data_IF_503949847881
#
_entry.id   IF_503949847881
#
_cell.length_a   1.000
_cell.length_b   1.000
_cell.length_c   1.000
_cell.angle_alpha   90.00
_cell.angle_beta   90.00
_cell.angle_gamma   90.00
#
_symmetry.space_group_name_H-M   'P 1'
#
loop_
_entity.id
_entity.type
_entity.pdbx_description
1 polymer ?
#
# COMPACT_ATOMS: atom_id res chain seq x y z
N UNK A 1 -13.20 33.08 32.19
CA UNK A 1 -12.13 33.11 31.52
C UNK A 1 -11.88 31.87 31.43
N UNK A 2 -12.08 30.87 30.63
CA UNK A 2 -12.35 29.35 30.73
C UNK A 2 -11.37 28.96 29.76
N UNK A 3 -10.55 29.80 28.97
CA UNK A 3 -9.48 29.07 27.80
C UNK A 3 -8.77 27.98 28.07
N UNK A 4 -8.26 27.46 29.22
CA UNK A 4 -7.49 26.44 29.82
C UNK A 4 -8.25 25.21 29.72
N UNK A 5 -9.41 25.03 30.16
CA UNK A 5 -10.23 23.95 30.21
C UNK A 5 -10.02 22.35 29.13
N UNK A 6 -9.78 22.72 27.94
CA UNK A 6 -9.82 22.19 27.16
C UNK A 6 -8.65 21.43 26.82
N UNK A 7 -8.13 22.50 27.06
CA UNK A 7 -6.44 21.68 26.68
C UNK A 7 -6.04 20.69 27.86
N UNK A 8 -6.04 21.57 29.20
CA UNK A 8 -6.15 20.65 29.92
C UNK A 8 -6.18 18.84 29.99
N UNK A 9 -7.43 18.97 29.35
CA UNK A 9 -8.06 17.33 28.97
C UNK A 9 -7.24 16.66 28.43
N UNK A 10 -6.96 17.71 26.95
CA UNK A 10 -5.77 17.22 26.14
C UNK A 10 -4.66 16.76 26.46
N UNK A 11 -3.92 17.18 27.67
CA UNK A 11 -2.78 17.20 28.21
C UNK A 11 -2.69 15.98 28.78
N UNK A 12 -3.61 15.74 29.74
CA UNK A 12 -4.01 14.70 30.60
C UNK A 12 -4.15 13.47 30.46
N UNK A 13 -5.08 13.23 28.97
CA UNK A 13 -5.56 11.95 28.34
C UNK A 13 -4.26 12.26 27.31
N UNK A 14 -3.89 12.65 26.70
CA UNK A 14 -2.70 12.90 26.26
C UNK A 14 -1.46 11.75 26.57
N UNK A 15 -0.90 12.37 27.91
CA UNK A 15 -0.15 11.82 28.90
C UNK A 15 -0.24 9.95 29.39
N UNK A 16 -1.96 10.30 29.23
CA UNK A 16 -2.24 8.89 30.22
C UNK A 16 -2.21 7.87 29.14
N UNK A 17 -2.37 8.22 27.67
CA UNK A 17 -2.38 7.37 26.49
C UNK A 17 -0.52 7.18 26.30
N UNK A 18 0.42 8.15 26.35
CA UNK A 18 1.87 7.98 26.56
C UNK A 18 2.37 6.64 27.21
N UNK A 19 1.23 6.84 28.63
CA UNK A 19 2.07 5.31 29.01
C UNK A 19 1.49 4.15 29.16
N UNK A 20 0.90 3.72 27.62
CA UNK A 20 1.09 2.75 27.04
C UNK A 20 0.15 1.29 27.76
N UNK A 21 -0.74 1.79 28.45
CA UNK A 21 -1.62 0.46 29.13
C UNK A 21 -3.17 0.83 29.23
N UNK A 22 -3.33 1.73 28.43
CA UNK A 22 -5.42 2.27 28.31
C UNK A 22 -5.84 2.86 27.40
N UNK A 23 -6.95 2.37 26.88
CA UNK A 23 -7.75 3.25 26.52
C UNK A 23 -9.19 3.23 26.24
N UNK A 24 -9.88 3.85 25.64
CA UNK A 24 -11.44 4.00 25.57
C UNK A 24 -12.08 2.55 25.95
N UNK A 25 -11.56 1.37 25.39
CA UNK A 25 -12.51 0.29 25.26
C UNK A 25 -12.30 -0.87 26.70
N UNK A 26 -11.00 -1.05 26.71
CA UNK A 26 -10.29 -1.45 28.53
C UNK A 26 -10.51 -0.50 29.54
N UNK A 27 -10.56 0.31 29.62
CA UNK A 27 -11.06 1.36 30.82
C UNK A 27 -11.91 2.14 30.85
N UNK A 28 -13.25 2.21 31.23
CA UNK A 28 -14.45 2.70 31.47
C UNK A 28 -14.37 4.17 31.81
N UNK A 29 -13.36 4.35 33.20
CA UNK A 29 -12.98 5.75 33.24
C UNK A 29 -12.30 6.33 32.82
N UNK A 30 -11.36 5.81 32.00
CA UNK A 30 -10.92 6.99 30.57
C UNK A 30 -11.62 7.30 30.04
N UNK A 31 -12.53 5.95 29.25
CA UNK A 31 -13.36 6.47 27.81
C UNK A 31 -14.73 7.51 28.85
N UNK A 32 -14.84 7.89 29.57
CA UNK A 32 -15.91 8.69 30.33
C UNK A 32 -14.58 9.94 30.18
N UNK A 33 -13.58 9.99 30.24
CA UNK A 33 -12.59 11.35 30.44
C UNK A 33 -12.28 11.93 28.67
N UNK A 34 -12.26 10.65 28.04
CA UNK A 34 -12.62 11.30 26.63
C UNK A 34 -13.46 11.83 26.59
N UNK A 35 -14.93 11.35 26.32
CA UNK A 35 -15.94 11.76 26.37
C UNK A 35 -16.33 13.07 26.69
N UNK A 36 -15.95 13.04 28.01
CA UNK A 36 -15.92 14.53 28.69
C UNK A 36 -15.13 15.76 28.07
N UNK A 37 -13.97 15.14 27.64
CA UNK A 37 -13.14 16.46 26.70
C UNK A 37 -13.85 16.68 25.48
N UNK A 38 -14.36 15.42 24.71
CA UNK A 38 -15.18 15.99 23.81
C UNK A 38 -16.26 16.69 23.95
N UNK A 39 -17.12 16.37 24.67
CA UNK A 39 -18.37 16.99 25.09
C UNK A 39 -18.58 18.42 25.55
N UNK A 40 -17.05 19.29 26.21
CA UNK A 40 -16.64 20.47 26.57
C UNK A 40 -16.00 20.91 25.51
N UNK A 41 -15.66 20.47 24.91
CA UNK A 41 -14.83 21.02 23.24
C UNK A 41 -15.83 21.15 22.12
N UNK A 42 -17.21 20.57 22.00
CA UNK A 42 -18.23 20.96 21.09
C UNK A 42 -19.03 22.19 21.97
N UNK A 43 -19.08 21.82 23.07
CA UNK A 43 -19.59 23.27 23.95
C UNK A 43 -18.72 24.91 24.10
N UNK A 44 -17.88 24.59 23.86
CA UNK A 44 -16.83 25.82 24.15
C UNK A 44 -16.42 26.64 22.79
N UNK A 45 -16.27 27.77 23.03
CA UNK A 45 -15.55 28.35 21.60
C UNK A 45 -14.30 28.15 21.71
N UNK A 46 -13.45 27.34 21.11
CA UNK A 46 -12.05 26.83 20.99
C UNK A 46 -11.52 27.09 19.58
N UNK A 47 -10.13 27.82 19.11
CA UNK A 47 -9.46 27.96 18.26
C UNK A 47 -9.48 26.34 17.67
N UNK A 48 -9.15 26.60 16.40
CA UNK A 48 -8.96 25.42 15.33
C UNK A 48 -7.98 24.84 15.43
N UNK A 49 -6.76 25.17 16.28
CA UNK A 49 -5.60 24.81 16.59
C UNK A 49 -6.10 23.45 17.74
N UNK A 50 -6.69 24.06 18.96
CA UNK A 50 -7.21 23.72 19.49
C UNK A 50 -8.26 22.18 19.40
N UNK A 51 -9.10 22.52 18.07
CA UNK A 51 -9.98 21.36 17.76
C UNK A 51 -9.01 20.36 17.00
N UNK A 52 -8.03 20.65 16.41
CA UNK A 52 -6.72 19.38 15.52
C UNK A 52 -6.00 19.01 17.27
N UNK A 53 -5.61 19.63 18.09
CA UNK A 53 -5.31 18.37 19.57
C UNK A 53 -5.97 17.76 20.14
N UNK A 54 -7.85 17.97 20.54
CA UNK A 54 -8.65 17.53 20.75
C UNK A 54 -8.77 16.52 19.71
N UNK A 55 -8.77 16.34 18.24
CA UNK A 55 -8.94 15.13 17.53
C UNK A 55 -7.74 14.40 17.39
N UNK A 56 -6.78 14.67 17.74
CA UNK A 56 -5.65 14.11 17.93
C UNK A 56 -5.45 12.72 19.22
N UNK A 57 -5.76 13.59 19.95
CA UNK A 57 -5.87 12.78 21.35
C UNK A 57 -7.53 11.61 20.97
N UNK A 58 -8.32 11.93 20.74
CA UNK A 58 -9.13 10.88 20.48
C UNK A 58 -8.76 9.85 19.14
N UNK A 59 -8.25 10.50 18.07
CA UNK A 59 -8.26 9.37 17.28
C UNK A 59 -6.79 8.22 17.82
N UNK A 60 -6.09 9.06 18.86
CA UNK A 60 -5.25 8.02 20.05
C UNK A 60 -6.00 7.11 20.82
N UNK A 61 -7.03 7.85 21.50
CA UNK A 61 -7.48 6.60 22.03
C UNK A 61 -8.77 6.07 21.42
N UNK A 62 -9.10 6.24 20.27
CA UNK A 62 -9.93 5.04 18.98
C UNK A 62 -8.83 3.76 18.70
N UNK A 63 -7.42 3.56 19.26
CA UNK A 63 -6.96 2.51 19.02
C UNK A 63 -6.29 2.56 17.86
N UNK A 64 -6.26 3.21 17.04
CA UNK A 64 -5.52 3.73 14.91
C UNK A 64 -4.10 3.67 15.40
N UNK A 65 -3.47 4.33 17.04
CA UNK A 65 -1.93 4.53 17.22
C UNK A 65 -1.41 2.99 16.50
N UNK A 66 -1.93 2.42 17.80
CA UNK A 66 -1.69 0.42 17.98
C UNK A 66 -1.24 0.12 16.76
N UNK A 67 -2.65 0.27 15.40
CA UNK A 67 -2.28 -0.30 14.08
C UNK A 67 -1.55 0.27 13.39
N UNK A 68 -1.33 1.77 13.65
CA UNK A 68 -0.24 2.14 13.03
C UNK A 68 1.16 2.14 13.56
N UNK A 69 1.75 1.81 14.52
CA UNK A 69 2.90 1.27 15.36
C UNK A 69 3.05 0.10 14.76
N UNK A 70 1.90 -1.46 14.83
CA UNK A 70 1.91 -2.16 14.22
C UNK A 70 2.72 -2.44 12.79
N UNK A 71 2.27 -1.41 12.08
CA UNK A 71 2.07 -1.02 10.72
C UNK A 71 4.28 -0.86 10.64
N UNK A 72 4.48 0.46 10.96
CA UNK A 72 5.76 0.59 11.53
C UNK A 72 6.78 -0.83 12.06
N UNK A 73 5.84 -1.25 13.00
CA UNK A 73 7.33 -2.47 13.47
C UNK A 73 7.25 -4.29 12.32
N UNK A 74 6.17 -3.80 11.63
CA UNK A 74 6.47 -4.81 10.07
C UNK A 74 6.93 -4.50 9.18
N UNK A 75 7.04 -3.12 8.88
CA UNK A 75 7.76 -2.62 7.65
C UNK A 75 9.50 -2.64 8.24
N UNK A 76 9.74 -2.65 9.68
CA UNK A 76 10.99 -3.14 9.76
C UNK A 76 11.16 -4.20 10.28
N UNK A 77 10.51 -5.26 9.59
CA UNK A 77 10.69 -6.45 10.32
C UNK A 77 10.74 -7.21 11.50
N UNK A 78 9.92 -6.50 12.13
CA UNK A 78 9.53 -6.60 13.69
C UNK A 78 8.82 -7.95 13.48
N UNK A 79 8.13 -8.93 12.58
CA UNK A 79 6.89 -9.21 12.43
C UNK A 79 5.88 -9.41 13.61
N UNK A 80 6.74 -10.60 15.25
CA UNK A 80 6.39 -10.80 16.15
C UNK A 80 5.40 -9.93 16.73
N UNK A 81 6.06 -9.05 16.99
CA UNK A 81 5.84 -7.52 17.78
C UNK A 81 4.67 -6.87 16.82
N UNK A 82 4.55 -7.20 15.46
CA UNK A 82 3.43 -6.65 14.61
C UNK A 82 2.25 -6.59 15.06
N UNK A 83 2.46 -8.46 14.80
CA UNK A 83 1.35 -9.34 14.87
C UNK A 83 0.62 -9.16 16.50
N UNK A 84 1.61 -9.12 17.57
CA UNK A 84 0.63 -8.65 18.51
C UNK A 84 -0.09 -7.61 18.67
N UNK A 85 1.03 -6.54 18.25
CA UNK A 85 0.32 -4.93 18.51
C UNK A 85 -0.89 -5.11 17.67
N UNK A 86 -1.18 -5.17 16.39
CA UNK A 86 -2.10 -5.05 15.47
C UNK A 86 -3.35 -5.98 16.17
N UNK A 87 -3.24 -7.44 16.40
CA UNK A 87 -3.88 -8.22 17.20
C UNK A 87 -4.68 -7.43 18.32
N UNK A 88 -4.00 -6.71 19.27
CA UNK A 88 -4.18 -5.75 20.74
C UNK A 88 -4.81 -4.59 20.01
N UNK A 89 -4.61 -4.06 18.97
CA UNK A 89 -5.33 -3.12 17.99
C UNK A 89 -6.87 -3.13 17.63
N UNK A 90 -6.84 -4.78 17.17
CA UNK A 90 -7.70 -5.10 16.93
C UNK A 90 -9.02 -5.83 17.87
N UNK A 91 -8.58 -6.14 19.04
CA UNK A 91 -9.41 -6.40 20.42
C UNK A 91 -10.04 -5.32 20.87
N UNK A 92 -8.94 -4.17 20.63
CA UNK A 92 -9.97 -2.81 21.02
C UNK A 92 -10.83 -2.12 20.19
N UNK A 93 -10.53 -2.10 18.75
CA UNK A 93 -11.34 -1.94 17.79
C UNK A 93 -11.27 -2.53 16.65
N UNK A 94 -12.28 -3.26 16.43
CA UNK A 94 -12.37 -4.32 15.23
C UNK A 94 -12.96 -3.63 13.69
N UNK A 95 -13.14 -2.18 13.71
CA UNK A 95 -12.99 -1.35 12.81
C UNK A 95 -11.68 -0.87 12.42
N UNK A 96 -10.63 -0.91 12.77
CA UNK A 96 -9.35 -0.69 12.64
C UNK A 96 -8.94 -0.95 10.93
N UNK A 97 -9.05 -0.12 10.24
CA UNK A 97 -8.51 -0.46 8.76
C UNK A 97 -6.66 -0.57 8.95
N UNK A 98 -6.23 0.23 10.05
CA UNK A 98 -4.95 0.19 10.26
C UNK A 98 -4.06 -1.31 10.82
N UNK A 99 -4.78 -1.47 11.66
CA UNK A 99 -4.59 -2.76 12.57
C UNK A 99 -5.22 -4.05 11.36
N UNK A 100 -6.04 -4.16 10.53
CA UNK A 100 -6.30 -4.85 10.23
C UNK A 100 -5.23 -4.95 8.70
N UNK A 101 -4.35 -4.15 8.26
CA UNK A 101 -3.75 -3.57 7.09
C UNK A 101 -2.51 -4.00 7.45
N UNK A 102 -2.19 -3.79 8.77
CA UNK A 102 -0.95 -4.07 9.42
C UNK A 102 -0.79 -5.54 9.79
N UNK A 103 -1.70 -5.99 9.97
CA UNK A 103 -1.30 -7.91 10.33
C UNK A 103 -1.54 -8.29 9.01
N UNK A 104 -2.03 -8.04 7.92
CA UNK A 104 -1.84 -8.41 6.60
C UNK A 104 -0.86 -8.34 6.24
N UNK A 105 -0.37 -7.21 6.61
CA UNK A 105 1.22 -7.35 6.16
C UNK A 105 2.00 -8.24 6.40
N UNK A 106 1.86 -8.17 7.72
CA UNK A 106 2.43 -9.34 8.43
C UNK A 106 2.39 -11.00 8.18
N UNK A 107 1.06 -11.19 7.49
CA UNK A 107 0.85 -12.60 6.73
C UNK A 107 1.83 -13.04 5.75
N UNK A 108 1.20 -11.43 4.93
CA UNK A 108 2.26 -11.53 3.69
C UNK A 108 3.75 -11.49 3.71
N UNK A 109 4.28 -10.67 4.53
CA UNK A 109 5.56 -10.65 4.73
C UNK A 109 6.30 -12.37 5.61
N UNK A 110 5.40 -13.06 6.05
CA UNK A 110 6.07 -14.40 6.54
C UNK A 110 5.55 -15.61 5.84
N UNK A 111 5.00 -15.23 5.08
CA UNK A 111 4.31 -16.36 3.86
C UNK A 111 2.98 -17.08 4.67
N UNK A 112 2.04 -16.59 5.27
CA UNK A 112 0.87 -17.34 6.51
C UNK A 112 -0.16 -16.69 5.46
N UNK A 113 -0.11 -17.35 4.15
CA UNK A 113 -1.36 -16.69 3.48
C UNK A 113 -2.87 -17.79 3.86
N UNK A 114 -2.78 -18.59 4.20
CA UNK A 114 -3.83 -19.59 4.55
C UNK A 114 -4.37 -19.18 6.17
N UNK A 115 -3.50 -18.26 7.09
CA UNK A 115 -4.41 -17.41 7.91
C UNK A 115 -4.53 -16.10 7.73
N UNK A 116 -4.11 -15.69 6.50
CA UNK A 116 -4.43 -14.73 6.09
C UNK A 116 -5.35 -14.70 5.38
N UNK A 117 -6.16 -15.62 4.89
CA UNK A 117 -7.56 -15.70 3.80
C UNK A 117 -8.49 -15.98 5.05
N UNK A 118 -8.00 -16.77 5.98
CA UNK A 118 -9.07 -17.26 6.92
C UNK A 118 -9.37 -15.86 8.15
N UNK A 119 -8.36 -15.43 7.88
CA UNK A 119 -8.47 -13.40 8.69
C UNK A 119 -9.66 -12.98 8.39
N UNK A 120 -8.89 -12.41 6.87
CA UNK A 120 -9.57 -11.84 6.17
C UNK A 120 -11.30 -12.03 5.67
N UNK A 121 -10.91 -13.07 5.38
CA UNK A 121 -12.76 -14.02 5.36
C UNK A 121 -13.68 -13.59 6.72
N UNK A 122 -13.42 -14.01 7.82
CA UNK A 122 -13.71 -14.01 9.45
C UNK A 122 -14.35 -12.97 9.57
N UNK A 123 -13.40 -11.75 9.30
CA UNK A 123 -13.45 -10.28 9.86
C UNK A 123 -13.89 -9.27 8.53
N UNK A 124 -14.09 -9.65 7.50
CA UNK A 124 -14.69 -8.96 6.35
C UNK A 124 -15.56 -7.03 7.16
N UNK A 125 -16.35 -8.19 7.77
CA UNK A 125 -18.20 -7.03 8.21
C UNK A 125 -17.37 -5.91 9.22
N UNK A 126 -16.10 -6.17 9.63
CA UNK A 126 -15.33 -5.19 10.71
C UNK A 126 -14.90 -3.91 9.49
N UNK A 127 -13.45 -4.89 8.78
CA UNK A 127 -12.81 -3.79 7.83
C UNK A 127 -13.46 -3.17 6.75
N UNK A 128 -14.34 -3.94 6.10
CA UNK A 128 -15.20 -3.69 4.58
C UNK A 128 -15.50 -1.96 4.52
N UNK A 129 -15.64 -1.69 5.85
CA UNK A 129 -16.32 -0.09 5.90
C UNK A 129 -15.58 0.60 6.33
N UNK A 130 -13.94 0.42 6.27
CA UNK A 130 -12.91 1.34 6.48
C UNK A 130 -12.26 2.19 5.73
N UNK A 131 -13.25 3.06 5.04
CA UNK A 131 -13.00 3.71 3.97
C UNK A 131 -11.54 3.97 3.25
N UNK A 132 -10.65 4.58 2.81
CA UNK A 132 -9.49 4.44 2.29
C UNK A 132 -8.56 3.03 2.14
N UNK A 133 -8.82 2.70 3.64
CA UNK A 133 -7.84 1.40 3.92
C UNK A 133 -8.30 -0.08 3.51
N UNK A 134 -10.05 -0.05 3.10
CA UNK A 134 -10.93 -1.31 2.89
C UNK A 134 -10.47 -1.45 1.20
N UNK A 135 -10.26 -0.82 0.07
CA UNK A 135 -9.50 -1.38 -0.98
C UNK A 135 -8.19 -1.44 -0.65
N UNK A 136 -7.31 -1.69 0.14
CA UNK A 136 -6.00 -1.70 0.24
C UNK A 136 -6.18 -3.36 0.81
N UNK A 137 -6.94 -3.27 1.76
CA UNK A 137 -7.04 -4.55 2.67
C UNK A 137 -7.46 -5.30 1.47
N UNK A 138 -8.59 -5.50 0.66
CA UNK A 138 -9.02 -6.17 -0.52
C UNK A 138 -8.31 -6.30 -1.21
N UNK A 139 -7.18 -5.44 -1.42
CA UNK A 139 -6.08 -5.65 -2.31
C UNK A 139 -5.10 -6.99 -1.38
N UNK A 140 -4.37 -7.04 -0.27
CA UNK A 140 -4.32 -7.77 0.27
C UNK A 140 -4.88 -9.14 0.37
N UNK A 141 -6.04 -9.30 0.38
CA UNK A 141 -6.83 -10.27 0.67
C UNK A 141 -6.90 -11.22 -0.40
N UNK A 142 -6.70 -10.54 -1.62
CA UNK A 142 -7.16 -10.97 -2.90
C UNK A 142 -4.99 -11.43 -3.13
N UNK A 143 -4.12 -10.82 -2.83
CA UNK A 143 -3.00 -11.18 -2.44
C UNK A 143 -2.70 -13.25 -2.57
N UNK A 144 -3.45 -13.32 -0.98
CA UNK A 144 -3.15 -14.67 -0.84
C UNK A 144 -4.33 -14.99 -1.61
N UNK A 145 -4.78 -14.97 -2.21
CA UNK A 145 -6.04 -15.60 -3.32
C UNK A 145 -5.15 -16.36 -4.36
N UNK A 146 -4.06 -15.17 -5.03
CA UNK A 146 -2.89 -15.68 -5.98
C UNK A 146 -1.66 -16.52 -4.98
N UNK A 147 -1.35 -16.25 -4.08
CA UNK A 147 -0.01 -17.25 -3.64
C UNK A 147 -0.70 -18.59 -3.09
N UNK A 148 -1.94 -18.79 -3.22
CA UNK A 148 -2.79 -20.19 -3.13
C UNK A 148 -3.04 -20.52 -4.44
N UNK A 149 -2.79 -20.58 -5.21
CA UNK A 149 -3.27 -20.30 -6.79
C UNK A 149 -4.83 -20.61 -7.27
N UNK A 150 -5.51 -19.62 -6.27
CA UNK A 150 -7.06 -20.04 -6.46
C UNK A 150 -7.51 -18.64 -7.53
N UNK A 151 -6.49 -18.43 -8.41
CA UNK A 151 -6.49 -16.93 -9.43
C UNK A 151 -8.27 -16.59 -10.07
N UNK A 152 -8.87 -17.55 -10.07
CA UNK A 152 -10.44 -17.08 -10.10
C UNK A 152 -10.95 -16.23 -9.11
N UNK A 153 -10.91 -16.64 -7.98
CA UNK A 153 -11.18 -15.79 -6.48
C UNK A 153 -10.55 -14.45 -6.97
N UNK A 154 -9.06 -14.45 -6.53
CA UNK A 154 -8.38 -13.24 -7.06
C UNK A 154 -9.07 -12.53 -7.50
N UNK A 155 -9.45 -13.41 -9.35
CA UNK A 155 -9.85 -11.71 -9.91
C UNK A 155 -11.55 -11.41 -9.57
N UNK A 156 -12.20 -12.71 -8.98
CA UNK A 156 -13.11 -11.91 -8.70
C UNK A 156 -13.38 -11.15 -7.53
N UNK A 157 -12.77 -11.42 -6.90
CA UNK A 157 -12.78 -10.17 -5.57
C UNK A 157 -11.92 -9.12 -6.34
N UNK A 158 -11.19 -8.44 -7.39
CA UNK A 158 -10.76 -7.99 -8.09
C UNK A 158 -11.64 -6.61 -8.01
N UNK A 159 -12.50 -7.89 -9.15
CA UNK A 159 -14.07 -7.34 -9.83
C UNK A 159 -14.59 -6.49 -9.26
N UNK A 160 -15.00 -7.11 -8.09
CA UNK A 160 -16.24 -6.68 -6.90
C UNK A 160 -15.74 -5.75 -5.99
N UNK A 161 -14.60 -5.79 -5.63
CA UNK A 161 -14.11 -4.71 -5.03
C UNK A 161 -13.24 -4.07 -4.84
N UNK A 162 -12.04 -4.09 -5.10
CA UNK A 162 -10.41 -3.61 -5.42
C UNK A 162 -10.54 -2.88 -6.84
N UNK A 163 -11.32 -3.29 -7.71
CA UNK A 163 -11.34 -2.68 -9.27
C UNK A 163 -12.26 -1.51 -9.57
N UNK A 164 -14.00 -1.79 -8.53
CA UNK A 164 -14.73 -0.77 -8.46
C UNK A 164 -14.66 0.33 -7.78
N UNK A 165 -13.51 0.23 -6.71
CA UNK A 165 -13.36 1.21 -5.31
C UNK A 165 -12.30 2.12 -6.12
N UNK A 166 -11.43 1.37 -6.64
CA UNK A 166 -10.03 1.98 -6.95
C UNK A 166 -10.47 3.20 -8.36
N UNK A 167 -11.70 3.04 -9.12
CA UNK A 167 -11.84 3.59 -10.82
C UNK A 167 -13.03 4.16 -9.82
N UNK A 168 -13.33 4.02 -8.80
CA UNK A 168 -14.53 5.07 -7.90
C UNK A 168 -13.98 6.52 -7.27
N UNK A 169 -12.73 5.88 -6.85
CA UNK A 169 -11.60 6.96 -6.09
C UNK A 169 -10.65 7.73 -7.08
N UNK A 170 -10.42 6.98 -8.26
CA UNK A 170 -9.36 7.33 -9.11
C UNK A 170 -8.44 7.93 -8.36
N UNK A 171 -8.22 7.40 -7.13
CA UNK A 171 -6.80 7.25 -6.28
C UNK A 171 -5.46 7.48 -6.45
N UNK A 172 -4.08 7.78 -6.83
CA UNK A 172 -2.87 7.08 -7.29
C UNK A 172 -2.72 5.86 -6.88
N UNK A 173 -2.55 5.76 -5.41
CA UNK A 173 -2.79 4.66 -4.24
C UNK A 173 -3.28 3.33 -4.63
N UNK A 174 -4.83 3.95 -4.95
CA UNK A 174 -5.80 2.74 -5.74
C UNK A 174 -5.38 1.76 -6.99
N UNK A 175 -4.73 3.03 -7.67
CA UNK A 175 -4.48 2.72 -9.08
C UNK A 175 -3.47 2.10 -9.03
N UNK A 176 -2.36 2.28 -8.68
CA UNK A 176 -1.20 1.09 -8.64
C UNK A 176 -1.28 0.14 -8.19
N UNK A 177 -2.15 -0.28 -6.96
CA UNK A 177 -2.02 -1.15 -6.39
C UNK A 177 -3.00 -2.21 -7.26
N UNK A 178 -4.00 -1.79 -8.33
CA UNK A 178 -4.96 -2.59 -9.08
C UNK A 178 -4.03 -2.47 -10.04
N UNK A 179 -3.00 -1.85 -10.95
CA UNK A 179 -2.11 -2.34 -12.00
C UNK A 179 -1.57 -3.07 -11.19
N UNK A 180 -0.92 -3.24 -10.15
CA UNK A 180 0.05 -4.16 -9.52
C UNK A 180 -0.41 -5.62 -9.68
N UNK A 181 -1.63 -5.76 -9.06
CA UNK A 181 -2.09 -6.76 -9.05
C UNK A 181 -2.87 -7.22 -10.25
N UNK A 182 -3.39 -6.68 -11.06
CA UNK A 182 -3.26 -7.53 -12.56
C UNK A 182 -2.30 -7.95 -13.33
N UNK A 183 -1.33 -7.55 -13.20
CA UNK A 183 0.27 -7.72 -13.08
C UNK A 183 0.53 -9.49 -12.99
N UNK A 184 0.44 -9.17 -11.20
CA UNK A 184 0.57 -10.59 -10.78
C UNK A 184 0.09 -11.82 -10.84
N UNK A 185 -2.05 -11.71 -11.01
CA UNK A 185 -2.28 -12.48 -12.08
C UNK A 185 -2.33 -12.89 -13.07
N UNK A 186 -1.42 -11.93 -14.24
CA UNK A 186 -0.96 -11.97 -15.26
C UNK A 186 0.21 -12.46 -15.30
N UNK A 187 1.31 -12.98 -14.93
CA UNK A 187 2.25 -13.11 -14.52
C UNK A 187 2.16 -14.90 -14.71
N UNK A 188 0.90 -15.45 -13.31
CA UNK A 188 0.26 -16.78 -13.95
C UNK A 188 -0.48 -16.93 -14.98
N UNK A 189 -0.64 -16.47 -16.13
CA UNK A 189 -1.12 -16.99 -17.40
C UNK A 189 -2.77 -15.97 -17.38
N UNK A 190 -3.13 -15.51 -16.40
CA UNK A 190 -5.18 -15.13 -16.51
C UNK A 190 -4.31 -13.69 -17.57
N UNK A 191 -5.41 -13.84 -18.67
CA UNK A 191 -5.57 -12.91 -19.27
C UNK A 191 -6.36 -11.16 -18.25
N UNK A 192 -5.58 -10.40 -18.47
CA UNK A 192 -6.19 -8.82 -17.80
C UNK A 192 -6.31 -7.46 -18.85
N UNK A 193 -5.79 -7.69 -20.11
CA UNK A 193 -5.78 -6.43 -21.06
C UNK A 193 -6.86 -5.59 -20.87
N UNK A 194 -8.22 -6.13 -20.66
CA UNK A 194 -9.16 -5.50 -21.03
C UNK A 194 -9.60 -4.70 -19.09
N UNK A 195 -9.09 -5.22 -18.36
CA UNK A 195 -8.95 -5.15 -17.25
C UNK A 195 -7.85 -3.66 -17.20
N UNK A 196 -6.85 -3.88 -17.62
CA UNK A 196 -5.54 -2.91 -17.59
C UNK A 196 -6.11 -1.19 -18.40
N UNK A 197 -6.38 -1.56 -19.21
CA UNK A 197 -7.34 -0.71 -19.93
C UNK A 197 -7.89 0.58 -19.25
N UNK A 198 -9.20 0.01 -18.30
CA UNK A 198 -9.78 0.65 -17.99
C UNK A 198 -8.46 1.88 -16.75
N UNK A 199 -7.55 1.24 -16.07
CA UNK A 199 -6.60 1.83 -14.75
C UNK A 199 -5.25 2.69 -16.12
N UNK A 200 -5.22 2.30 -17.55
CA UNK A 200 -4.52 3.17 -18.24
C UNK A 200 -5.01 4.39 -18.55
N UNK A 201 -6.70 4.38 -19.02
CA UNK A 201 -7.31 5.54 -18.90
C UNK A 201 -7.54 6.79 -17.94
N UNK A 202 -6.95 6.01 -16.80
CA UNK A 202 -6.75 7.21 -15.96
C UNK A 202 -5.37 7.25 -15.88
N UNK A 203 -4.11 6.54 -15.70
CA UNK A 203 -2.98 6.72 -15.77
C UNK A 203 -2.60 7.93 -16.87
N UNK A 204 -2.78 7.73 -18.39
CA UNK A 204 -2.44 8.41 -19.42
C UNK A 204 -2.22 10.07 -19.35
N UNK A 205 -3.02 10.33 -18.19
CA UNK A 205 -3.33 12.34 -17.96
C UNK A 205 -2.74 12.42 -17.12
N UNK A 206 -1.98 11.64 -16.55
CA UNK A 206 -0.72 11.69 -15.06
C UNK A 206 0.95 11.36 -15.77
N UNK A 207 1.14 10.99 -16.99
CA UNK A 207 2.35 10.67 -17.20
C UNK A 207 3.68 11.52 -17.39
N UNK A 208 3.33 13.05 -16.95
CA UNK A 208 4.35 14.01 -16.89
C UNK A 208 4.55 14.24 -15.57
N UNK A 209 3.70 13.94 -14.22
CA UNK A 209 3.98 14.33 -13.39
C UNK A 209 4.88 14.00 -12.57
N UNK A 210 5.45 12.58 -12.51
CA UNK A 210 6.90 12.42 -11.54
C UNK A 210 6.99 12.59 -10.39
N UNK A 211 5.76 12.69 -9.64
CA UNK A 211 5.40 12.72 -8.32
C UNK A 211 6.50 11.57 -7.03
N UNK A 212 6.55 10.44 -7.18
CA UNK A 212 6.79 9.36 -6.78
C UNK A 212 7.17 8.17 -7.73
N UNK A 213 8.30 7.51 -7.96
CA UNK A 213 8.98 7.08 -8.60
C UNK A 213 8.10 5.21 -8.76
N UNK A 214 7.78 5.09 -7.46
CA UNK A 214 7.18 3.71 -7.82
C UNK A 214 5.85 4.13 -8.32
N UNK A 215 5.04 4.95 -8.48
CA UNK A 215 4.25 5.24 -8.76
C UNK A 215 4.15 5.55 -10.11
N UNK A 216 5.28 6.22 -10.81
CA UNK A 216 6.09 6.27 -12.61
C UNK A 216 5.66 4.69 -12.76
N UNK A 217 6.48 3.82 -12.31
CA UNK A 217 6.48 2.65 -12.73
C UNK A 217 5.55 1.61 -12.92
N UNK A 218 4.84 1.89 -11.90
CA UNK A 218 3.47 1.21 -12.16
C UNK A 218 2.35 1.64 -13.58
N UNK A 219 2.81 3.13 -13.83
CA UNK A 219 2.12 3.70 -14.94
C UNK A 219 2.75 3.38 -16.26
N UNK A 220 4.14 2.96 -16.23
CA UNK A 220 4.52 2.15 -17.31
C UNK A 220 4.13 1.31 -17.51
N UNK A 221 3.78 0.32 -16.10
CA UNK A 221 2.64 -1.39 -16.53
C UNK A 221 1.53 -1.05 -17.09
N UNK A 222 0.56 0.19 -16.54
CA UNK A 222 -0.39 0.35 -17.11
C UNK A 222 -0.71 0.43 -18.86
N UNK A 223 0.41 1.03 -19.92
CA UNK A 223 0.28 1.79 -20.85
C UNK A 223 1.31 0.46 -21.48
N UNK A 224 2.27 -0.83 -20.64
CA UNK A 224 2.64 -1.43 -21.47
C UNK A 224 1.60 -2.55 -21.50
N UNK A 225 0.59 -2.53 -20.88
CA UNK A 225 -0.16 -3.75 -20.56
C UNK A 225 -1.60 -3.71 -21.42
N UNK A 226 -1.71 -2.37 -22.02
CA UNK A 226 -2.27 -2.18 -23.16
C UNK A 226 -1.52 -1.80 -24.59
N UNK A 227 -0.73 -2.42 -24.41
CA UNK A 227 0.14 -2.18 -26.00
C UNK A 227 -0.06 -0.99 -26.60
N UNK A 228 -0.13 0.35 -26.07
CA UNK A 228 0.24 1.68 -26.37
C UNK A 228 1.70 2.37 -26.42
N UNK A 229 2.38 1.98 -27.05
CA UNK A 229 3.54 1.76 -27.54
C UNK A 229 3.93 3.72 -27.99
N UNK A 230 3.04 4.71 -28.14
CA UNK A 230 3.00 5.99 -28.49
C UNK A 230 3.04 6.62 -26.35
N UNK A 231 2.33 5.79 -25.83
CA UNK A 231 1.97 6.41 -24.48
C UNK A 231 3.45 6.13 -23.65
N UNK A 232 4.15 4.74 -24.09
CA UNK A 232 5.17 4.33 -23.20
C UNK A 232 6.57 4.90 -23.89
N UNK A 233 6.56 5.51 -25.61
CA UNK A 233 7.75 6.09 -25.49
C UNK A 233 7.77 7.74 -24.81
N UNK A 234 6.48 8.22 -25.22
CA UNK A 234 6.06 10.09 -24.66
C UNK A 234 6.50 10.06 -23.25
N UNK A 235 6.15 8.97 -22.44
CA UNK A 235 6.69 8.67 -20.74
C UNK A 235 7.81 8.48 -20.32
N UNK A 236 8.54 7.60 -21.68
CA UNK A 236 10.22 7.56 -21.14
C UNK A 236 11.25 8.44 -21.50
N UNK A 237 10.58 9.45 -22.20
CA UNK A 237 10.78 10.96 -22.41
C UNK A 237 10.81 11.93 -22.12
N UNK A 238 9.33 11.75 -21.24
CA UNK A 238 8.78 12.82 -19.79
C UNK A 238 9.98 12.71 -18.90
N UNK A 239 10.00 11.42 -18.27
CA UNK A 239 11.41 10.63 -16.53
C UNK A 239 12.41 11.38 -17.29
N UNK A 240 12.92 10.71 -18.73
CA UNK A 240 14.44 11.43 -19.26
C UNK A 240 14.29 12.74 -19.34
N UNK A 241 13.44 13.45 -19.19
CA UNK A 241 13.27 14.93 -18.92
C UNK A 241 13.27 15.85 -17.62
N UNK A 242 12.67 14.78 -16.71
CA UNK A 242 12.76 14.96 -15.81
C UNK A 242 13.81 14.72 -14.36
N UNK A 243 14.36 13.51 -15.42
CA UNK A 243 16.19 13.09 -14.70
C UNK A 243 16.98 13.87 -15.17
N UNK A 244 16.82 15.40 -16.44
CA UNK A 244 17.54 15.95 -16.68
C UNK A 244 17.89 17.29 -15.95
N UNK A 245 16.51 17.60 -16.08
CA UNK A 245 16.00 19.06 -15.12
C UNK A 245 15.40 18.71 -13.95
N UNK A 246 15.12 17.95 -13.38
CA UNK A 246 14.55 17.64 -12.38
C UNK A 246 15.59 17.72 -10.91
N UNK A 247 14.55 17.72 -9.70
CA UNK A 247 15.70 17.88 -8.43
C UNK A 247 14.74 16.65 -6.94
N UNK A 248 15.47 16.49 -6.34
CA UNK A 248 15.14 16.14 -4.74
C UNK A 248 15.03 14.27 -5.61
N UNK A 249 14.68 13.86 -4.21
CA UNK A 249 14.80 12.66 -3.85
C UNK A 249 14.00 11.34 -4.79
N UNK A 250 12.73 11.69 -5.58
CA UNK A 250 12.30 11.00 -6.72
C UNK A 250 12.88 10.86 -7.70
N UNK A 251 13.83 12.40 -8.02
CA UNK A 251 14.29 12.45 -9.71
C UNK A 251 15.47 11.46 -9.34
N UNK A 252 16.37 11.60 -8.20
CA UNK A 252 17.87 10.65 -7.70
C UNK A 252 16.85 8.81 -7.68
N UNK A 253 15.97 9.04 -7.28
CA UNK A 253 15.56 7.09 -7.78
C UNK A 253 15.29 6.64 -8.99
N UNK A 254 14.26 7.79 -9.78
CA UNK A 254 13.87 7.56 -11.18
C UNK A 254 15.56 7.38 -12.18
N UNK A 255 16.26 8.29 -11.51
CA UNK A 255 17.81 8.13 -12.35
C UNK A 255 19.02 6.83 -12.15
N UNK A 256 18.58 6.38 -10.83
CA UNK A 256 19.38 5.38 -10.15
C UNK A 256 18.45 3.78 -10.70
N UNK A 257 17.13 3.46 -11.11
CA UNK A 257 16.90 2.53 -10.59
C UNK A 257 15.32 2.58 -11.85
N UNK A 258 14.21 3.77 -11.24
CA UNK A 258 13.21 3.82 -11.87
C UNK A 258 12.84 3.74 -13.22
N UNK A 259 13.78 4.45 -14.34
CA UNK A 259 13.97 4.98 -16.04
C UNK A 259 14.63 3.31 -16.13
N UNK A 260 15.61 2.33 -15.17
CA UNK A 260 16.22 1.40 -16.01
C UNK A 260 14.75 0.17 -15.42
N UNK A 261 14.27 0.16 -14.85
CA UNK A 261 12.43 -0.68 -14.38
C UNK A 261 11.67 -0.54 -15.53
N UNK A 262 11.43 0.73 -15.69
CA UNK A 262 10.81 0.83 -16.81
C UNK A 262 10.88 0.18 -18.44
N UNK A 263 12.49 0.25 -18.34
CA UNK A 263 13.21 -0.25 -19.75
C UNK A 263 13.40 -1.69 -20.05
N UNK A 264 13.09 -2.40 -18.41
CA UNK A 264 13.31 -3.76 -18.33
C UNK A 264 12.07 -4.24 -18.65
N UNK A 265 10.81 -3.41 -17.93
CA UNK A 265 9.36 -3.90 -18.54
C UNK A 265 9.32 -3.80 -20.13
N UNK A 266 9.96 -3.14 -20.36
CA UNK A 266 10.02 -2.51 -21.89
C UNK A 266 10.05 -4.16 -22.67
N UNK A 267 11.52 -4.02 -22.32
CA UNK A 267 12.39 -5.45 -22.96
C UNK A 267 11.55 -6.59 -22.73
N UNK A 268 10.81 -6.76 -21.27
CA UNK A 268 9.77 -8.00 -21.23
C UNK A 268 8.65 -8.02 -22.21
N UNK A 269 7.83 -7.02 -22.01
CA UNK A 269 6.73 -6.96 -22.96
C UNK A 269 7.28 -6.82 -24.92
N UNK A 270 8.48 -6.98 -24.90
CA UNK A 270 9.13 -6.76 -26.21
C UNK A 270 9.39 -8.57 -26.72
N UNK A 271 9.29 -9.60 -25.35
CA UNK A 271 9.89 -10.84 -25.10
C UNK A 271 11.81 -10.56 -25.37
N UNK A 272 12.23 -10.13 -24.85
CA UNK A 272 13.62 -9.70 -24.61
C UNK A 272 13.67 -9.82 -23.10
N UNK A 273 13.42 -10.98 -22.87
CA UNK A 273 13.30 -11.64 -21.59
C UNK A 273 14.67 -11.22 -20.82
N UNK A 274 16.03 -11.97 -21.42
CA UNK A 274 17.89 -11.66 -21.25
C UNK A 274 18.26 -10.48 -20.91
N UNK A 275 17.20 -9.20 -21.93
CA UNK A 275 17.65 -7.70 -21.50
C UNK A 275 16.79 -7.30 -20.23
N UNK A 276 15.70 -7.66 -20.26
CA UNK A 276 14.92 -6.41 -18.85
C UNK A 276 15.48 -7.53 -17.96
N UNK A 277 16.39 -8.89 -17.47
CA UNK A 277 17.22 -9.57 -16.43
C UNK A 277 18.22 -8.54 -15.86
N UNK A 278 18.97 -8.41 -17.23
CA UNK A 278 20.52 -8.27 -17.14
C UNK A 278 20.28 -6.25 -16.95
N UNK A 279 19.26 -5.80 -17.65
CA UNK A 279 18.55 -4.23 -17.05
C UNK A 279 18.89 -4.43 -15.35
N UNK A 280 17.74 -4.91 -14.89
CA UNK A 280 17.62 -4.55 -13.46
C UNK A 280 17.89 -5.35 -12.50
N UNK A 281 18.18 -6.62 -12.25
CA UNK A 281 19.13 -7.52 -12.07
C UNK A 281 20.38 -7.19 -10.88
N UNK A 282 21.19 -6.07 -11.11
CA UNK A 282 22.05 -5.96 -10.81
C UNK A 282 21.78 -4.45 -10.07
N UNK A 283 20.77 -3.95 -10.00
CA UNK A 283 19.91 -3.37 -9.37
C UNK A 283 18.84 -3.63 -8.55
N UNK A 284 18.71 -4.59 -8.30
CA UNK A 284 17.50 -5.53 -7.55
C UNK A 284 17.05 -4.85 -5.93
N UNK A 285 18.51 -4.57 -5.37
CA UNK A 285 18.62 -3.76 -3.87
C UNK A 285 18.28 -2.25 -4.33
N UNK A 286 18.59 -2.07 -5.11
CA UNK A 286 18.11 -0.12 -5.17
C UNK A 286 16.83 0.22 -5.11
N UNK A 287 15.64 -0.97 -5.74
CA UNK A 287 14.25 -1.00 -5.70
C UNK A 287 13.82 -0.26 -4.73
N UNK A 288 14.16 -0.59 -3.07
CA UNK A 288 13.51 0.60 -2.26
C UNK A 288 13.65 1.72 -2.14
N UNK A 289 14.10 2.84 -3.50
CA UNK A 289 14.46 4.06 -3.42
C UNK A 289 12.91 4.47 -3.92
N UNK A 290 12.48 3.67 -4.77
CA UNK A 290 11.11 4.15 -5.41
C UNK A 290 9.94 4.31 -4.52
N UNK A 291 9.88 3.72 -3.44
CA UNK A 291 8.95 3.57 -2.58
C UNK A 291 8.42 2.19 -2.34
N UNK A 292 7.32 2.60 -1.62
CA UNK A 292 5.90 1.44 -1.77
C UNK A 292 6.33 0.74 -0.10
N UNK A 293 5.20 0.38 0.19
CA UNK A 293 5.95 -1.14 1.25
C UNK A 293 6.41 -1.91 0.67
N UNK A 294 7.46 -3.34 1.29
CA UNK A 294 8.17 -4.14 1.45
C UNK A 294 6.66 -4.80 0.41
N UNK A 295 5.58 -5.32 0.87
CA UNK A 295 4.25 -6.15 -0.24
C UNK A 295 3.94 -5.60 -1.49
N UNK A 296 4.13 -4.27 -1.35
CA UNK A 296 3.53 -3.59 -2.89
C UNK A 296 4.86 -3.38 -3.86
N UNK A 297 6.41 -3.58 -2.89
CA UNK A 297 7.31 -4.35 -4.11
C UNK A 297 7.72 -5.05 -4.55
N UNK A 298 7.19 -6.22 -4.17
CA UNK A 298 7.43 -7.78 -4.45
C UNK A 298 7.16 -7.95 -5.40
N UNK A 299 5.99 -7.29 -6.57
CA UNK A 299 5.39 -7.49 -7.60
C UNK A 299 7.09 -7.02 -8.89
N UNK A 300 8.26 -6.50 -8.29
CA UNK A 300 9.23 -6.46 -8.86
C UNK A 300 9.87 -6.99 -9.09
N UNK A 301 9.54 -7.76 -8.01
CA UNK A 301 11.17 -9.17 -7.68
C UNK A 301 10.00 -10.93 -8.59
N UNK A 302 8.86 -10.56 -8.45
CA UNK A 302 8.28 -11.88 -9.06
C UNK A 302 8.58 -10.91 -10.32
N UNK A 303 8.33 -10.25 -11.12
CA UNK A 303 8.88 -9.63 -12.73
C UNK A 303 10.20 -10.05 -12.87
N UNK A 304 11.27 -9.96 -11.85
CA UNK A 304 12.71 -10.26 -12.12
C UNK A 304 12.42 -12.10 -12.04
N UNK A 305 11.60 -12.58 -11.57
CA UNK A 305 11.84 -14.27 -11.50
C UNK A 305 11.10 -14.52 -12.65
N UNK A 306 10.07 -13.78 -13.17
CA UNK A 306 9.47 -14.22 -14.06
C UNK A 306 10.34 -14.15 -15.52
N UNK A 307 10.99 -13.25 -15.71
CA UNK A 307 11.77 -12.83 -16.90
C UNK A 307 12.97 -13.87 -16.74
N UNK A 308 13.64 -13.73 -15.34
CA UNK A 308 14.52 -14.80 -15.73
C UNK A 308 14.02 -16.51 -16.10
N UNK A 309 12.76 -16.89 -15.43
CA UNK A 309 12.53 -18.29 -16.28
C UNK A 309 11.89 -18.16 -17.64
N UNK A 310 11.87 -17.30 -17.91
CA UNK A 310 11.27 -17.08 -19.46
C UNK A 310 12.79 -16.97 -20.65
N UNK A 311 13.71 -16.11 -19.88
CA UNK A 311 15.00 -16.26 -20.17
C UNK A 311 15.98 -17.86 -21.02
N UNK A 312 16.30 -16.96 -22.11
CA UNK A 312 17.47 -18.49 -22.60
C UNK A 312 18.84 -18.24 -22.23
N UNK A 313 18.79 -17.54 -21.20
CA UNK A 313 20.43 -17.40 -20.64
C UNK A 313 20.40 -18.60 -19.22
N UNK A 314 21.05 -19.77 -19.06
CA UNK A 314 21.00 -20.12 -18.10
C UNK A 314 21.06 -19.99 -16.28
N UNK A 315 22.56 -18.97 -17.12
CA UNK A 315 22.23 -18.50 -15.75
C UNK A 315 21.66 -17.21 -15.36
N UNK A 316 20.30 -16.91 -15.74
CA UNK A 316 19.28 -16.43 -15.62
C UNK A 316 18.32 -17.57 -14.57
N UNK A 317 18.02 -18.27 -15.34
CA UNK A 317 17.61 -19.66 -15.16
C UNK A 317 17.84 -20.20 -13.59
N UNK A 318 19.19 -19.81 -13.14
CA UNK A 318 19.77 -20.29 -12.49
C UNK A 318 18.93 -19.21 -10.85
N UNK A 319 18.83 -18.26 -11.09
CA UNK A 319 18.26 -17.22 -10.50
C UNK A 319 16.44 -17.35 -9.98
N UNK A 320 15.93 -18.14 -10.72
CA UNK A 320 15.17 -18.20 -10.19
C UNK A 320 14.55 -19.72 -9.79
N UNK A 321 15.83 -20.39 -9.21
CA UNK A 321 15.24 -21.65 -8.70
C UNK A 321 15.64 -21.26 -7.01
#
# INVERSE_FOLDING_TARGET
MYIFAVLGHVVKNGIKLSGLSTNMEVNLEFRETINYMLDIAKKQAISDREKKHVSAVALWAEGYLLGMHAFGLEETHLYDEAEKQAKKALEINKHDGWATHALSHVYEMTGQYVKGLDFMSSTENDWKVCGLTACHNYWHYGLYHIEQGNFEDAFRLFENEIGKRSLQSKSTMEIVNSVSFLYRIRFEGVQVKEKLYDFYEVCKNHLDDHVLGFNDVHYMMACLGVDDAKSVRNFKDSIKEFIRCGKGDTRDAMNTVGLDMCEAFTAYENQQFSDAVNIIYPKRYQIVKLGGSNAQRDVFNLFIIHAALKSDDKKHQNLAR
#
